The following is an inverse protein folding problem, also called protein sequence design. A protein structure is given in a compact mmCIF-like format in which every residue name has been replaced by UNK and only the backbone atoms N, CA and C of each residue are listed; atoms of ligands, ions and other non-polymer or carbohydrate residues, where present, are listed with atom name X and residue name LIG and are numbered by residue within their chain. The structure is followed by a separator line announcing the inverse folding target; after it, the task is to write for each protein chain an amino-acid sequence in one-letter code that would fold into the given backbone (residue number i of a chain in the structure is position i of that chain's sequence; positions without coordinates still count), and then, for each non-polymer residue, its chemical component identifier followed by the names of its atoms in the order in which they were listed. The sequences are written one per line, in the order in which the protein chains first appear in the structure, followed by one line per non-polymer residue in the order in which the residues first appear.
data_IF_519525635493
#
_entry.id   IF_519525635493
#
_cell.length_a   1.000
_cell.length_b   1.000
_cell.length_c   1.000
_cell.angle_alpha   90.00
_cell.angle_beta   90.00
_cell.angle_gamma   90.00
#
_symmetry.space_group_name_H-M   'P 1'
#
loop_
_entity.id
_entity.type
_entity.pdbx_description
1 polymer ?
#
# COMPACT_ATOMS: atom_id res chain seq x y z
N UNK A 1 -7.85 -7.89 -1.03
CA UNK A 1 -7.96 -5.97 -1.02
C UNK A 1 -7.02 -5.76 0.07
N UNK A 2 -6.53 -4.53 -0.49
CA UNK A 2 -5.74 -4.25 0.06
C UNK A 2 -6.86 -3.51 1.42
N UNK A 3 -6.10 -3.17 2.67
CA UNK A 3 -7.09 -2.54 3.64
C UNK A 3 -7.81 -1.36 3.49
N UNK A 4 -9.40 -1.49 3.15
CA UNK A 4 -9.99 -0.27 3.36
C UNK A 4 -9.25 0.75 4.62
N UNK A 5 -8.64 2.10 4.27
CA UNK A 5 -8.02 2.25 5.31
C UNK A 5 -8.83 3.72 5.99
N UNK A 6 -8.66 3.81 7.07
CA UNK A 6 -9.52 4.95 7.29
C UNK A 6 -9.52 6.19 7.28
N UNK A 7 -7.77 6.54 6.75
CA UNK A 7 -6.92 7.29 6.99
C UNK A 7 -6.31 7.79 5.99
N UNK A 8 -6.36 6.97 5.21
CA UNK A 8 -5.85 7.72 3.48
C UNK A 8 -5.88 8.93 3.07
N UNK A 9 -4.55 9.30 2.74
CA UNK A 9 -4.56 10.56 2.03
C UNK A 9 -4.98 11.07 0.79
N UNK A 10 -6.21 11.40 0.94
CA UNK A 10 -6.37 12.23 -0.84
C UNK A 10 -5.81 13.69 -0.60
N UNK A 11 -5.38 13.31 -2.12
CA UNK A 11 -4.20 14.73 -3.07
C UNK A 11 -5.07 14.75 -4.47
N UNK A 12 -4.77 16.01 -4.69
CA UNK A 12 -5.68 16.56 -5.84
C UNK A 12 -5.37 17.88 -6.23
N UNK A 13 -5.39 18.34 -7.03
CA UNK A 13 -4.31 19.76 -7.72
C UNK A 13 -4.59 21.01 -6.42
N UNK A 14 -2.83 21.64 -6.43
CA UNK A 14 -3.14 22.03 -5.14
C UNK A 14 -3.08 21.78 -4.05
N UNK A 15 -2.78 20.31 -4.37
CA UNK A 15 -2.49 19.69 -2.06
C UNK A 15 -1.53 18.93 -2.60
N UNK A 16 -0.26 18.56 -1.71
CA UNK A 16 0.62 18.09 -1.58
C UNK A 16 1.68 18.20 -1.07
N UNK A 17 2.21 16.93 -0.14
CA UNK A 17 3.47 17.20 1.02
C UNK A 17 4.68 17.23 0.15
N UNK A 18 5.41 17.69 1.59
CA UNK A 18 7.08 17.61 1.36
C UNK A 18 6.85 17.13 2.68
N UNK A 19 8.17 16.12 2.51
CA UNK A 19 8.93 14.82 3.51
C UNK A 19 10.35 15.25 4.27
N UNK A 20 9.94 15.29 5.44
CA UNK A 20 11.30 15.87 5.90
C UNK A 20 11.19 14.76 7.50
N UNK A 21 12.59 14.94 7.69
CA UNK A 21 12.74 14.42 9.28
C UNK A 21 12.34 15.45 9.99
N UNK A 22 12.23 14.87 11.63
CA UNK A 22 12.07 15.64 12.76
C UNK A 22 12.65 17.14 12.97
N UNK A 23 13.70 17.01 12.57
CA UNK A 23 14.62 18.32 12.69
C UNK A 23 14.79 18.91 11.11
N UNK A 24 13.64 18.76 10.33
CA UNK A 24 13.33 19.46 9.08
C UNK A 24 14.76 19.50 8.19
N UNK A 25 15.57 18.24 8.46
CA UNK A 25 16.62 17.78 7.16
C UNK A 25 15.84 17.11 6.17
N UNK A 26 16.50 16.93 5.23
CA UNK A 26 16.17 15.95 4.13
C UNK A 26 16.23 14.61 4.80
N UNK A 27 15.10 13.56 4.17
CA UNK A 27 15.06 12.18 4.51
C UNK A 27 15.85 11.90 3.70
N UNK A 28 16.26 12.24 2.30
CA UNK A 28 16.82 11.01 1.40
C UNK A 28 18.27 11.68 1.75
N UNK A 29 19.01 12.17 2.59
CA UNK A 29 20.04 13.04 3.05
C UNK A 29 21.00 11.66 3.35
N UNK A 30 22.47 11.61 2.26
CA UNK A 30 23.28 10.49 2.58
C UNK A 30 23.19 9.04 2.26
N UNK A 31 21.58 8.93 1.95
CA UNK A 31 20.96 7.39 1.14
C UNK A 31 21.90 7.45 0.07
N UNK A 32 22.65 6.12 -0.27
CA UNK A 32 23.16 5.65 -1.99
C UNK A 32 22.32 4.81 -2.47
N UNK A 33 21.06 4.41 -1.29
CA UNK A 33 19.62 3.43 -1.93
C UNK A 33 18.80 3.56 -1.36
N UNK A 34 16.98 3.51 -1.91
CA UNK A 34 16.17 3.39 -0.94
C UNK A 34 15.20 2.62 -1.32
N UNK A 35 14.29 2.25 -0.78
CA UNK A 35 12.97 1.80 -0.76
C UNK A 35 12.13 2.61 -0.33
N UNK A 36 11.19 2.73 -1.39
CA UNK A 36 10.09 3.89 -1.20
C UNK A 36 8.63 2.73 -1.51
N UNK A 37 8.09 2.96 -0.32
CA UNK A 37 6.60 1.65 -0.47
C UNK A 37 5.30 2.59 0.23
N UNK A 38 4.27 2.07 -0.78
CA UNK A 38 3.03 3.10 -0.44
C UNK A 38 1.80 2.50 -1.01
N UNK A 39 0.86 2.87 -0.33
CA UNK A 39 -0.42 2.31 -0.93
C UNK A 39 -1.13 3.14 -2.02
N UNK A 40 -1.64 3.23 -3.05
CA UNK A 40 -2.51 3.78 -4.08
C UNK A 40 -3.53 3.55 -4.73
N UNK A 41 -4.71 4.24 -4.92
CA UNK A 41 -5.28 4.09 -5.88
C UNK A 41 -5.55 5.52 -6.59
N UNK A 42 -4.50 5.40 -7.21
CA UNK A 42 -4.80 6.73 -8.70
C UNK A 42 -5.65 7.12 -9.58
N UNK A 43 -6.35 8.01 -9.50
CA UNK A 43 -7.31 8.69 -10.57
C UNK A 43 -6.87 9.56 -11.55
N UNK A 44 -5.31 9.88 -11.64
CA UNK A 44 -4.50 10.81 -12.27
C UNK A 44 -4.82 9.98 -14.05
N UNK A 45 -4.77 10.20 -15.00
CA UNK A 45 -4.73 9.66 -16.12
C UNK A 45 -3.43 10.69 -17.21
N UNK A 46 -2.81 11.39 -16.76
CA UNK A 46 -1.77 11.78 -17.35
C UNK A 46 -0.75 12.22 -16.19
N UNK A 47 0.17 12.98 -16.66
CA UNK A 47 1.66 13.10 -15.50
C UNK A 47 0.68 13.52 -14.34
N UNK A 48 0.86 12.62 -13.50
CA UNK A 48 0.68 12.53 -12.13
C UNK A 48 1.54 12.03 -11.11
N UNK A 49 2.93 13.03 -10.49
CA UNK A 49 3.78 12.52 -9.46
C UNK A 49 3.22 12.22 -8.34
N UNK A 50 3.15 10.62 -7.72
CA UNK A 50 3.05 10.50 -6.84
C UNK A 50 3.96 10.22 -5.46
N UNK A 51 5.15 10.22 -5.82
CA UNK A 51 6.41 10.66 -5.43
C UNK A 51 7.19 11.29 -5.97
N UNK A 52 7.96 12.49 -5.63
CA UNK A 52 8.95 13.26 -5.95
C UNK A 52 10.13 13.51 -5.42
N UNK A 53 11.31 12.95 -5.73
CA UNK A 53 12.36 13.65 -4.61
C UNK A 53 13.52 14.45 -6.58
N UNK A 54 13.80 15.49 -5.60
CA UNK A 54 15.03 16.54 -6.42
C UNK A 54 16.49 17.47 -5.50
N UNK A 55 17.05 17.29 -6.07
CA UNK A 55 18.08 18.37 -5.79
C UNK A 55 17.71 20.14 -4.89
N UNK A 56 16.66 20.06 -5.75
CA UNK A 56 16.37 21.94 -5.44
C UNK A 56 15.06 22.13 -5.41
N UNK A 57 14.42 22.93 -3.96
CA UNK A 57 12.90 23.27 -4.08
C UNK A 57 12.74 24.68 -4.62
N UNK A 58 13.67 25.34 -4.70
CA UNK A 58 14.03 27.11 -5.18
C UNK A 58 14.15 26.68 -6.93
N UNK A 59 14.82 26.24 -7.34
CA UNK A 59 15.21 26.19 -8.53
C UNK A 59 14.44 25.06 -9.42
N UNK A 60 12.93 25.42 -9.82
CA UNK A 60 11.82 24.90 -10.11
C UNK A 60 11.70 24.85 -11.39
N UNK A 61 12.34 24.38 -12.15
CA UNK A 61 12.69 24.46 -13.49
C UNK A 61 12.20 22.93 -13.86
N UNK A 62 10.97 23.10 -15.06
CA UNK A 62 10.75 22.31 -15.70
C UNK A 62 11.86 21.64 -16.51
N UNK A 63 10.79 19.94 -16.36
CA UNK A 63 12.41 18.97 -16.73
C UNK A 63 13.73 18.82 -16.32
N UNK A 64 14.03 19.15 -15.04
CA UNK A 64 15.09 18.72 -14.48
C UNK A 64 15.79 17.63 -14.66
N UNK A 65 17.23 17.86 -15.04
CA UNK A 65 18.16 16.65 -15.07
C UNK A 65 18.36 16.00 -14.04
N UNK A 66 18.17 16.18 -13.17
CA UNK A 66 18.27 15.08 -11.73
C UNK A 66 17.19 15.18 -11.32
N UNK A 67 16.31 14.02 -11.06
CA UNK A 67 15.52 13.41 -10.08
C UNK A 67 15.29 12.10 -10.24
N UNK A 68 14.38 11.65 -9.14
CA UNK A 68 13.47 10.12 -8.99
C UNK A 68 12.48 10.94 -8.84
N UNK A 69 11.08 10.01 -9.46
CA UNK A 69 10.03 10.11 -9.32
C UNK A 69 9.28 9.22 -9.73
N UNK A 70 7.96 9.28 -9.10
CA UNK A 70 7.08 7.78 -9.50
C UNK A 70 5.61 8.55 -10.30
N UNK A 71 4.96 8.62 -11.70
CA UNK A 71 4.19 8.73 -11.92
C UNK A 71 3.02 7.45 -12.27
N UNK A 72 2.39 8.39 -11.11
CA UNK A 72 1.36 6.45 -10.64
C UNK A 72 -0.33 6.92 -11.51
N UNK A 73 -0.48 6.16 -12.41
CA UNK A 73 -1.47 6.80 -13.32
C UNK A 73 -2.71 5.63 -12.65
N UNK A 74 -3.93 5.78 -13.42
CA UNK A 74 -4.86 4.51 -13.34
C UNK A 74 -4.78 3.50 -13.98
N UNK A 75 -3.94 3.11 -14.63
CA UNK A 75 -3.65 1.67 -15.47
C UNK A 75 -2.41 1.71 -15.67
N UNK A 76 -1.13 2.66 -14.97
CA UNK A 76 0.27 2.26 -14.93
C UNK A 76 1.11 2.92 -14.01
N UNK A 77 2.37 2.49 -13.76
CA UNK A 77 3.45 3.05 -13.28
C UNK A 77 4.55 3.09 -13.86
N UNK A 78 4.92 4.28 -13.67
CA UNK A 78 6.33 4.94 -14.22
C UNK A 78 7.24 5.67 -13.57
N UNK A 79 8.24 5.17 -13.33
CA UNK A 79 9.43 5.16 -12.72
C UNK A 79 10.39 6.20 -13.53
N UNK A 80 10.69 7.27 -13.30
CA UNK A 80 11.77 8.37 -13.95
C UNK A 80 13.28 8.46 -12.88
N UNK A 81 14.17 7.96 -13.10
CA UNK A 81 16.07 8.35 -13.13
C UNK A 81 16.27 8.71 -14.08
N UNK A 82 16.61 10.17 -13.55
CA UNK A 82 17.29 11.01 -13.94
C UNK A 82 18.54 11.31 -13.05
N UNK A 83 19.48 11.37 -13.80
CA UNK A 83 21.28 11.80 -12.81
C UNK A 83 22.17 12.13 -13.73
N UNK A 84 21.79 12.98 -15.21
CA UNK A 84 22.69 13.31 -15.96
C UNK A 84 23.03 14.50 -16.64
N UNK A 85 24.03 15.76 -15.74
CA UNK A 85 23.86 16.76 -16.00
C UNK A 85 23.81 17.19 -17.68
N UNK A 86 23.18 17.77 -18.07
CA UNK A 86 23.44 18.41 -19.44
C UNK A 86 22.05 17.99 -20.73
N UNK A 87 21.22 16.72 -19.52
CA UNK A 87 20.57 16.06 -20.31
C UNK A 87 19.96 14.83 -19.67
N UNK A 88 18.42 14.98 -20.01
CA UNK A 88 17.53 13.40 -18.91
C UNK A 88 18.19 12.45 -20.03
N UNK A 89 18.49 11.24 -19.40
CA UNK A 89 18.72 9.90 -19.30
C UNK A 89 17.72 8.84 -18.90
N UNK A 90 16.91 8.11 -20.04
CA UNK A 90 16.00 7.65 -19.71
C UNK A 90 16.62 6.40 -19.36
N UNK A 91 17.82 5.59 -19.09
CA UNK A 91 18.29 4.55 -19.14
C UNK A 91 18.36 4.01 -17.21
N UNK A 92 18.17 4.66 -16.61
CA UNK A 92 17.18 4.10 -15.17
C UNK A 92 15.69 3.74 -15.53
N UNK A 93 14.92 4.16 -16.43
CA UNK A 93 13.44 4.32 -16.00
C UNK A 93 13.44 2.91 -15.84
N UNK A 94 12.06 2.66 -15.50
CA UNK A 94 11.29 1.62 -15.30
C UNK A 94 9.83 1.96 -15.06
N UNK A 95 8.85 0.74 -15.94
CA UNK A 95 7.07 1.30 -16.03
C UNK A 95 6.78 -0.26 -16.16
N UNK A 96 5.56 -0.08 -15.56
CA UNK A 96 4.56 -0.76 -15.52
C UNK A 96 3.20 -0.76 -16.16
N UNK A 97 2.85 -0.95 -17.54
CA UNK A 97 1.10 -0.66 -17.92
C UNK A 97 0.10 -1.38 -17.65
N UNK A 98 -0.95 -2.03 -17.98
CA UNK A 98 -2.17 -2.78 -17.92
C UNK A 98 -2.45 -2.93 -16.80
N UNK A 99 -2.46 -1.88 -15.47
CA UNK A 99 -2.67 -2.57 -13.60
C UNK A 99 -4.61 -2.46 -13.98
N UNK A 100 -5.04 -2.79 -13.05
CA UNK A 100 -6.50 -2.42 -13.23
C UNK A 100 -6.32 -0.98 -12.00
N UNK A 101 -7.20 -0.02 -12.06
CA UNK A 101 -8.03 0.95 -11.38
C UNK A 101 -8.62 0.93 -10.26
N UNK A 102 -7.67 0.35 -9.30
CA UNK A 102 -7.96 0.19 -7.97
C UNK A 102 -6.70 0.23 -6.76
N UNK A 103 -6.91 0.20 -5.66
CA UNK A 103 -6.12 0.28 -4.67
C UNK A 103 -4.53 -1.14 -5.36
N UNK A 104 -3.61 -0.70 -4.94
CA UNK A 104 -2.81 -1.36 -5.04
C UNK A 104 -1.40 -0.82 -4.43
N UNK A 105 -0.77 -2.04 -3.49
CA UNK A 105 0.83 -1.84 -2.92
C UNK A 105 1.48 -1.66 -4.13
N UNK A 106 2.92 -0.46 -3.94
CA UNK A 106 3.85 0.17 -4.62
C UNK A 106 4.95 0.08 -3.85
N UNK A 107 5.93 -0.84 -4.21
CA UNK A 107 7.35 -0.84 -3.94
C UNK A 107 8.34 -0.01 -5.11
N UNK A 108 9.28 0.94 -4.73
CA UNK A 108 9.98 1.27 -5.76
C UNK A 108 11.53 1.04 -5.27
N UNK A 109 12.42 -0.05 -5.71
CA UNK A 109 13.42 -0.08 -4.73
C UNK A 109 14.71 0.90 -6.04
N UNK A 110 15.89 1.49 -5.89
CA UNK A 110 16.89 2.54 -6.14
C UNK A 110 17.84 2.08 -5.76
N UNK A 111 18.94 1.71 -6.08
CA UNK A 111 20.35 1.33 -5.88
C UNK A 111 21.09 2.26 -7.63
N UNK A 112 22.51 1.39 -7.46
CA UNK A 112 23.65 1.38 -8.50
C UNK A 112 23.15 -0.23 -9.45
N UNK A 113 22.99 -0.57 -8.52
CA UNK A 113 22.47 -2.38 -9.50
C UNK A 113 21.42 -2.13 -10.30
N UNK A 114 20.47 -1.45 -10.09
CA UNK A 114 19.09 -1.08 -10.52
C UNK A 114 18.25 -0.45 -10.28
N UNK A 115 16.73 -0.38 -10.63
CA UNK A 115 15.61 0.33 -10.42
C UNK A 115 14.04 -0.87 -10.80
N UNK A 116 14.00 -0.69 -9.49
CA UNK A 116 13.22 -1.67 -9.50
C UNK A 116 11.82 -1.49 -9.52
N UNK A 117 10.76 -1.74 -10.01
CA UNK A 117 9.43 -1.50 -9.51
C UNK A 117 8.84 -2.99 -9.06
N UNK A 118 7.54 -2.89 -7.67
CA UNK A 118 7.09 -3.92 -7.02
C UNK A 118 5.25 -3.69 -7.51
N UNK A 119 4.73 -3.84 -7.96
CA UNK A 119 3.15 -4.12 -7.56
C UNK A 119 2.79 -5.48 -6.97
N UNK A 120 1.75 -5.11 -5.71
CA UNK A 120 1.61 -6.20 -5.13
C UNK A 120 2.25 -7.17 -4.13
N UNK A 121 3.03 -6.61 -4.21
CA UNK A 121 4.32 -7.14 -3.60
C UNK A 121 5.49 -8.50 -4.88
N UNK A 122 4.82 -8.06 -6.00
CA UNK A 122 5.26 -9.17 -7.25
C UNK A 122 6.14 -7.93 -7.88
N UNK A 123 7.51 -8.83 -8.07
CA UNK A 123 8.36 -7.75 -9.32
C UNK A 123 7.62 -7.83 -10.53
N UNK A 124 7.48 -6.21 -11.10
CA UNK A 124 6.20 -5.87 -11.89
C UNK A 124 7.49 -5.52 -13.30
N UNK A 125 8.54 -5.37 -12.89
CA UNK A 125 9.34 -4.38 -14.19
C UNK A 125 11.27 -4.58 -13.06
N UNK A 126 12.31 -4.37 -13.80
CA UNK A 126 13.48 -3.86 -13.59
C UNK A 126 14.62 -3.38 -14.93
N UNK A 127 15.28 -2.60 -14.52
CA UNK A 127 16.20 -2.35 -15.10
C UNK A 127 17.48 -2.28 -14.52
N UNK A 128 18.46 -2.52 -15.28
CA UNK A 128 20.03 -2.63 -14.77
C UNK A 128 20.86 -1.96 -16.03
N UNK A 129 22.24 -1.00 -15.53
CA UNK A 129 22.58 -0.57 -16.16
C UNK A 129 23.46 -1.74 -17.16
N UNK A 130 24.19 -1.11 -18.22
CA UNK A 130 24.98 -1.73 -19.44
C UNK A 130 25.80 -2.83 -18.39
N UNK A 131 26.81 -3.83 -19.14
CA UNK A 131 27.52 -4.63 -18.24
C UNK A 131 29.10 -3.98 -17.87
N UNK A 132 29.06 -3.86 -16.56
CA UNK A 132 30.65 -3.28 -15.94
C UNK A 132 29.82 -2.01 -15.74
N UNK A 133 29.02 -1.43 -15.80
CA UNK A 133 28.64 -0.09 -15.21
C UNK A 133 27.27 -0.15 -14.28
N UNK A 134 27.50 1.27 -13.63
CA UNK A 134 26.34 1.13 -12.70
C UNK A 134 25.62 2.61 -12.70
N UNK A 135 24.28 2.22 -12.44
CA UNK A 135 23.67 3.71 -12.23
C UNK A 135 23.89 4.87 -11.21
N UNK A 136 24.34 6.00 -11.33
CA UNK A 136 24.15 7.23 -10.06
C UNK A 136 23.50 6.48 -8.92
N UNK A 137 24.75 6.85 -7.73
CA UNK A 137 23.93 6.66 -6.16
C UNK A 137 22.81 7.78 -5.95
N UNK A 138 21.83 7.46 -4.95
CA UNK A 138 20.75 8.51 -4.73
C UNK A 138 21.58 9.43 -4.48
N UNK A 139 22.85 9.95 -3.90
CA UNK A 139 23.65 10.95 -3.33
C UNK A 139 24.09 11.98 -4.55
N UNK A 140 24.29 10.98 -5.58
CA UNK A 140 24.58 12.06 -7.03
C UNK A 140 22.77 12.74 -7.27
N UNK A 141 22.45 11.78 -7.81
CA UNK A 141 21.14 12.21 -7.70
C UNK A 141 20.76 14.06 -7.05
N UNK A 142 20.55 13.53 -6.46
CA UNK A 142 19.73 14.45 -5.29
C UNK A 142 20.89 15.62 -4.27
N UNK A 143 22.14 15.34 -4.85
CA UNK A 143 23.25 16.30 -3.61
C UNK A 143 23.49 15.80 -2.50
N UNK A 144 24.49 16.22 -1.82
CA UNK A 144 24.85 15.86 -0.74
C UNK A 144 23.92 15.93 0.29
N UNK A 145 23.29 17.18 0.83
CA UNK A 145 21.52 17.67 1.42
C UNK A 145 20.68 16.81 1.41
N UNK A 146 20.96 15.77 0.21
CA UNK A 146 19.56 15.10 0.05
C UNK A 146 18.33 15.59 -0.70
N UNK A 147 17.94 17.06 -0.81
CA UNK A 147 17.54 17.46 -1.99
C UNK A 147 16.17 17.91 -1.01
N UNK A 148 14.73 17.90 -2.29
CA UNK A 148 13.29 17.47 -1.16
C UNK A 148 12.93 16.49 -1.61
N UNK A 149 11.95 15.79 -0.90
CA UNK A 149 10.99 14.94 -1.27
C UNK A 149 9.17 15.25 -1.17
N UNK A 150 8.72 14.65 -2.14
CA UNK A 150 7.46 15.79 -2.47
C UNK A 150 6.66 14.40 -2.47
N UNK A 151 5.45 14.22 -2.04
CA UNK A 151 4.40 13.27 -2.11
C UNK A 151 3.06 14.50 -2.68
N UNK A 152 2.69 14.02 -3.99
CA UNK A 152 1.55 14.55 -4.80
C UNK A 152 2.05 15.41 -5.79
N UNK A 153 3.00 15.88 -6.21
CA UNK A 153 3.80 16.60 -7.01
C UNK A 153 5.11 16.74 -7.31
N UNK A 154 5.43 16.95 -8.74
CA UNK A 154 6.59 16.99 -9.22
C UNK A 154 7.61 19.02 -8.47
N UNK A 155 8.72 19.19 -8.45
CA UNK A 155 9.01 20.15 -7.81
C UNK A 155 8.85 21.43 -8.46
N UNK A 156 8.90 21.24 -10.06
CA UNK A 156 8.77 22.60 -10.61
C UNK A 156 7.61 23.16 -10.20
N UNK A 157 7.59 24.34 -11.23
CA UNK A 157 6.42 25.48 -11.21
C UNK A 157 5.02 25.11 -11.20
N UNK A 158 4.73 24.62 -12.20
CA UNK A 158 3.75 24.09 -12.60
C UNK A 158 3.27 22.65 -12.02
N UNK A 159 3.73 22.56 -11.46
CA UNK A 159 3.54 21.15 -10.43
C UNK A 159 2.41 20.14 -10.91
N UNK A 160 3.30 19.08 -11.96
CA UNK A 160 2.11 17.88 -12.00
C UNK A 160 1.36 17.16 -11.03
N UNK A 161 0.43 17.41 -10.74
CA UNK A 161 -0.16 17.19 -9.46
C UNK A 161 -0.47 15.49 -9.43
N UNK A 162 -0.62 14.80 -8.53
CA UNK A 162 -1.17 13.38 -8.53
C UNK A 162 -2.38 13.49 -8.16
N UNK A 163 -3.32 13.17 -8.73
CA UNK A 163 -5.20 13.00 -7.92
C UNK A 163 -5.01 11.49 -7.73
N UNK A 164 -5.58 11.71 -6.43
CA UNK A 164 -5.87 10.13 -5.93
C UNK A 164 -5.84 10.07 -4.37
N UNK A 165 -5.62 8.99 -4.08
CA UNK A 165 -5.52 8.66 -2.14
C UNK A 165 -4.06 7.59 -2.33
N UNK A 166 -3.48 8.00 -1.21
CA UNK A 166 -2.08 7.42 -0.94
C UNK A 166 -2.30 7.23 0.83
N UNK A 167 -1.46 5.76 1.40
CA UNK A 167 -2.19 5.56 1.98
C UNK A 167 0.09 4.98 2.45
N UNK A 168 0.26 4.71 4.27
CA UNK A 168 0.67 3.06 4.41
C UNK A 168 2.57 3.95 3.65
N UNK A 169 3.05 4.94 3.39
CA UNK A 169 3.99 5.80 3.16
C UNK A 169 5.24 5.55 3.94
N UNK A 170 6.24 4.42 3.71
CA UNK A 170 7.20 4.00 4.43
C UNK A 170 8.36 4.34 3.13
N UNK A 171 9.74 5.11 3.87
CA UNK A 171 10.66 5.11 3.54
C UNK A 171 11.99 4.41 4.09
N UNK A 172 12.48 3.74 3.49
CA UNK A 172 13.90 2.95 4.11
C UNK A 172 14.91 3.20 3.37
N UNK A 173 15.70 3.22 4.32
CA UNK A 173 17.59 4.19 3.41
C UNK A 173 18.06 3.09 3.17
N UNK A 174 17.99 1.46 2.23
CA UNK A 174 18.19 0.50 1.96
C UNK A 174 17.70 0.13 0.92
N UNK A 175 18.03 -0.61 -0.05
CA UNK A 175 17.49 -1.57 -1.17
C UNK A 175 16.87 -2.57 -0.67
N UNK A 176 15.82 -2.91 -0.49
CA UNK A 176 15.24 -4.15 -0.20
C UNK A 176 15.48 -5.13 -1.57
N UNK A 177 15.01 -6.52 -1.13
CA UNK A 177 15.69 -7.94 -1.93
C UNK A 177 14.35 -8.14 -2.26
N UNK A 178 13.87 -8.60 -2.91
CA UNK A 178 12.50 -9.17 -3.26
C UNK A 178 11.51 -9.75 -2.69
N UNK A 179 12.15 -10.88 -1.83
CA UNK A 179 11.97 -12.10 -0.69
C UNK A 179 11.44 -10.91 0.60
N UNK A 180 12.22 -9.38 1.06
CA UNK A 180 11.97 -8.96 2.28
C UNK A 180 10.66 -7.75 1.55
N UNK A 181 10.52 -7.68 -0.05
CA UNK A 181 8.90 -6.77 -0.19
C UNK A 181 7.82 -7.86 -0.43
N UNK A 182 8.39 -8.74 -0.71
CA UNK A 182 7.11 -9.98 -0.60
C UNK A 182 6.89 -10.23 0.70
N UNK A 183 7.33 -10.35 1.72
CA UNK A 183 7.00 -10.45 3.23
C UNK A 183 6.61 -9.18 3.51
N UNK A 184 7.27 -7.95 3.84
CA UNK A 184 6.35 -6.60 4.12
C UNK A 184 4.55 -6.64 3.05
N UNK A 185 4.99 -7.23 2.20
CA UNK A 185 3.67 -7.08 1.69
C UNK A 185 2.53 -8.03 2.47
N UNK A 186 2.89 -9.37 2.26
CA UNK A 186 2.29 -10.64 2.78
C UNK A 186 1.94 -10.15 4.51
N UNK A 187 2.97 -9.18 5.49
CA UNK A 187 2.30 -8.59 6.44
C UNK A 187 1.07 -7.96 6.51
N UNK A 188 1.08 -7.17 5.57
CA UNK A 188 0.14 -5.93 5.40
C UNK A 188 -1.42 -6.78 4.91
N UNK A 189 -1.51 -7.99 4.27
CA UNK A 189 -2.50 -8.97 4.21
C UNK A 189 -2.97 -9.80 5.55
N UNK A 190 -2.23 -10.39 6.11
CA UNK A 190 -2.23 -10.93 7.35
C UNK A 190 -2.91 -10.09 8.43
N UNK A 191 -2.42 -8.86 8.80
CA UNK A 191 -2.84 -7.55 9.40
C UNK A 191 -4.66 -7.13 9.05
N UNK A 192 -4.99 -7.42 7.79
CA UNK A 192 -6.50 -7.00 7.35
C UNK A 192 -7.26 -8.15 7.73
N UNK A 193 -7.29 -9.48 7.86
CA UNK A 193 -7.75 -10.51 8.35
C UNK A 193 -8.05 -10.22 10.35
N UNK A 194 -6.72 -10.02 10.53
CA UNK A 194 -6.63 -9.92 11.93
C UNK A 194 -7.21 -8.79 12.40
N UNK A 195 -7.58 -7.42 11.79
CA UNK A 195 -8.25 -6.18 11.82
C UNK A 195 -9.61 -6.24 12.09
N UNK A 196 -9.93 -7.35 11.00
CA UNK A 196 -11.25 -7.29 11.05
C UNK A 196 -11.60 -8.70 12.24
N UNK A 197 -10.97 -9.58 12.55
CA UNK A 197 -11.09 -9.49 14.05
C UNK A 197 -10.94 -9.35 15.40
N UNK A 198 -9.87 -8.06 15.31
CA UNK A 198 -10.32 -7.44 16.20
C UNK A 198 -11.76 -6.54 16.21
N UNK A 199 -12.18 -6.21 15.40
CA UNK A 199 -13.35 -5.54 15.30
C UNK A 199 -14.78 -6.50 15.39
N UNK A 200 -14.50 -7.56 15.29
CA UNK A 200 -15.70 -8.53 15.12
C UNK A 200 -16.42 -8.09 16.33
N UNK A 201 -17.74 -8.20 16.12
CA UNK A 201 -19.24 -7.89 17.08
C UNK A 201 -19.78 -9.26 16.72
N UNK A 202 -20.97 -9.63 17.74
CA UNK A 202 -22.24 -10.47 17.54
C UNK A 202 -23.27 -9.47 18.19
N UNK A 203 -24.04 -9.41 17.38
CA UNK A 203 -25.22 -9.07 17.43
C UNK A 203 -26.18 -9.36 18.28
N UNK A 204 -26.58 -9.04 19.73
CA UNK A 204 -27.17 -10.18 20.53
C UNK A 204 -26.12 -10.77 21.17
N UNK A 205 -24.98 -11.71 21.04
CA UNK A 205 -24.34 -12.37 21.65
C UNK A 205 -23.68 -11.64 22.96
N UNK A 206 -24.12 -12.12 24.19
CA UNK A 206 -23.78 -11.90 24.93
C UNK A 206 -23.48 -13.06 25.47
N UNK A 207 -22.88 -13.36 27.48
CA UNK A 207 -22.52 -14.38 27.84
C UNK A 207 -23.71 -15.39 28.18
N UNK A 208 -25.55 -14.24 27.98
CA UNK A 208 -26.74 -15.14 27.84
C UNK A 208 -27.41 -14.60 27.06
N UNK A 209 -27.79 -15.87 26.11
CA UNK A 209 -28.33 -15.37 24.77
C UNK A 209 -29.95 -16.19 24.79
N UNK A 210 -31.01 -15.15 24.90
CA UNK A 210 -32.62 -15.52 24.81
C UNK A 210 -32.99 -15.54 23.86
N UNK A 211 -32.26 -14.96 22.06
CA UNK A 211 -32.91 -14.60 21.27
C UNK A 211 -31.87 -15.20 19.95
N UNK A 212 -32.37 -15.11 18.92
CA UNK A 212 -31.09 -15.50 17.45
C UNK A 212 -30.04 -14.12 18.10
N UNK A 213 -29.09 -14.78 17.15
CA UNK A 213 -28.22 -13.72 17.35
C UNK A 213 -27.21 -13.35 16.10
N UNK A 214 -27.09 -12.14 15.57
CA UNK A 214 -26.27 -12.23 14.08
C UNK A 214 -24.80 -12.41 14.18
N UNK A 215 -24.69 -13.59 12.91
CA UNK A 215 -23.36 -13.70 12.43
C UNK A 215 -23.14 -13.30 11.08
N UNK A 216 -22.44 -11.99 12.04
CA UNK A 216 -21.32 -11.20 10.15
C UNK A 216 -20.91 -12.45 9.25
N UNK A 217 -21.28 -12.26 7.95
CA UNK A 217 -20.64 -13.04 7.24
C UNK A 217 -19.27 -12.63 6.40
N UNK A 218 -19.06 -11.27 6.66
CA UNK A 218 -18.05 -10.25 6.48
C UNK A 218 -17.32 -9.28 7.09
N UNK A 219 -16.44 -8.73 7.33
CA UNK A 219 -15.17 -8.06 8.31
C UNK A 219 -16.12 -6.35 8.04
N UNK A 220 -16.06 -6.07 9.09
CA UNK A 220 -16.52 -4.70 9.19
C UNK A 220 -15.21 -3.43 8.74
N UNK A 221 -13.66 -3.90 9.02
CA UNK A 221 -12.91 -3.13 8.83
C UNK A 221 -12.48 -3.31 7.11
N UNK A 222 -12.14 -4.23 6.87
CA UNK A 222 -11.75 -4.60 5.36
C UNK A 222 -12.45 -6.38 4.37
N UNK A 223 -13.90 -6.30 4.89
CA UNK A 223 -14.50 -7.15 3.99
C UNK A 223 -14.32 -8.26 3.68
N UNK A 224 -13.32 -9.42 5.27
CA UNK A 224 -12.54 -10.15 4.94
C UNK A 224 -13.82 -11.30 5.43
N UNK A 225 -13.73 -12.28 4.54
CA UNK A 225 -14.83 -13.35 4.69
C UNK A 225 -14.80 -13.57 5.83
N UNK A 226 -16.14 -14.54 6.76
CA UNK A 226 -16.14 -15.05 7.74
C UNK A 226 -17.46 -16.25 7.96
N UNK A 227 -16.67 -17.30 8.12
CA UNK A 227 -17.18 -18.61 8.48
C UNK A 227 -17.23 -18.69 9.70
N UNK A 228 -18.26 -19.82 10.59
CA UNK A 228 -18.49 -19.70 11.37
C UNK A 228 -18.35 -21.22 11.61
N UNK A 229 -18.12 -21.80 13.11
CA UNK A 229 -18.42 -23.06 13.57
C UNK A 229 -18.93 -23.13 14.90
N UNK A 230 -20.16 -23.79 15.24
CA UNK A 230 -21.03 -23.88 16.28
C UNK A 230 -20.32 -25.01 16.91
N UNK A 231 -19.76 -25.14 18.42
CA UNK A 231 -19.54 -26.31 18.85
C UNK A 231 -20.70 -27.29 19.38
N UNK A 232 -21.96 -26.86 18.91
CA UNK A 232 -23.60 -27.21 18.99
C UNK A 232 -24.21 -26.54 18.26
N UNK A 233 -24.54 -26.89 17.04
CA UNK A 233 -25.33 -26.45 15.31
C UNK A 233 -26.46 -26.58 16.26
N UNK A 234 -27.06 -27.66 16.95
CA UNK A 234 -28.39 -27.61 17.45
C UNK A 234 -28.84 -26.93 18.06
N UNK A 235 -28.55 -26.16 19.15
CA UNK A 235 -28.59 -25.43 19.94
C UNK A 235 -28.69 -23.71 18.82
N UNK A 236 -27.22 -23.58 18.47
CA UNK A 236 -27.17 -22.60 17.76
C UNK A 236 -26.60 -22.57 16.52
N UNK A 237 -27.24 -22.62 15.65
CA UNK A 237 -26.82 -22.95 14.09
C UNK A 237 -25.54 -21.56 13.43
N UNK A 238 -24.71 -22.44 12.42
CA UNK A 238 -23.53 -21.84 12.42
C UNK A 238 -23.20 -21.53 10.38
N UNK A 239 -24.51 -21.88 10.42
CA UNK A 239 -24.58 -21.82 8.69
C UNK A 239 -26.15 -22.17 8.39
N UNK A 240 -26.25 -21.50 7.34
CA UNK A 240 -27.11 -21.19 6.48
C UNK A 240 -27.84 -22.75 6.08
N UNK A 241 -28.89 -23.14 6.20
CA UNK A 241 -29.55 -24.72 5.70
C UNK A 241 -30.84 -24.20 4.92
N UNK A 242 -31.19 -24.24 3.72
CA UNK A 242 -32.44 -23.69 2.74
C UNK A 242 -33.29 -22.33 3.91
N UNK A 243 -34.07 -22.53 4.37
CA UNK A 243 -34.30 -21.46 5.06
C UNK A 243 -34.13 -21.12 6.24
N UNK A 244 -33.20 -21.25 7.11
CA UNK A 244 -32.58 -21.63 8.17
C UNK A 244 -31.32 -20.79 8.54
N UNK A 245 -31.51 -19.40 9.10
CA UNK A 245 -30.31 -18.48 8.75
C UNK A 245 -29.49 -18.89 9.95
N UNK A 246 -28.26 -18.75 9.72
CA UNK A 246 -26.90 -18.87 11.10
C UNK A 246 -27.43 -18.25 12.07
N UNK A 247 -27.59 -18.53 13.00
CA UNK A 247 -27.31 -17.88 14.51
C UNK A 247 -28.66 -18.27 14.68
N UNK A 248 -29.95 -18.87 14.37
CA UNK A 248 -30.42 -19.37 15.10
C UNK A 248 -30.34 -20.02 16.48
N UNK A 249 -31.18 -19.59 17.44
CA UNK A 249 -31.31 -20.09 18.91
C UNK A 249 -32.11 -21.39 18.98
N UNK A 250 -32.34 -22.12 19.55
CA UNK A 250 -33.25 -23.43 19.69
C UNK A 250 -32.63 -23.46 21.18
N UNK A 251 -34.13 -22.82 21.90
CA UNK A 251 -33.92 -22.81 23.67
C UNK A 251 -33.95 -24.11 24.47
N UNK A 252 -33.35 -23.98 25.06
CA UNK A 252 -32.61 -25.51 26.05
C UNK A 252 -33.56 -25.49 26.98
N UNK A 253 -34.18 -26.56 27.77
CA UNK A 253 -34.63 -26.78 29.51
C UNK A 253 -33.70 -26.44 30.24
N UNK A 254 -32.76 -26.51 30.07
CA UNK A 254 -31.20 -25.82 31.15
C UNK A 254 -30.33 -25.13 30.27
N UNK A 255 -29.44 -24.09 31.13
CA UNK A 255 -28.69 -23.62 30.56
C UNK A 255 -27.47 -24.22 30.07
N UNK A 256 -27.01 -24.37 28.08
CA UNK A 256 -26.46 -25.11 27.74
C UNK A 256 -25.28 -23.58 27.14
N UNK A 257 -24.03 -24.02 27.39
CA UNK A 257 -23.04 -23.63 26.71
C UNK A 257 -22.74 -23.87 25.32
N UNK A 258 -23.34 -23.29 24.18
CA UNK A 258 -22.09 -23.13 22.99
C UNK A 258 -20.97 -22.06 22.49
N UNK A 259 -19.78 -22.56 22.47
CA UNK A 259 -18.84 -22.21 21.77
C UNK A 259 -18.94 -22.05 20.63
N UNK A 260 -18.93 -20.41 19.71
CA UNK A 260 -18.90 -19.94 18.45
C UNK A 260 -17.07 -19.43 17.79
N UNK A 261 -16.82 -20.13 17.10
CA UNK A 261 -15.52 -20.19 16.52
C UNK A 261 -15.60 -19.82 14.93
N UNK A 262 -15.05 -18.27 14.99
CA UNK A 262 -14.88 -17.88 13.79
C UNK A 262 -13.52 -17.91 12.76
N UNK A 263 -13.82 -18.03 11.50
CA UNK A 263 -12.71 -18.24 10.86
C UNK A 263 -12.82 -17.18 9.74
N UNK A 264 -11.68 -15.86 9.69
CA UNK A 264 -11.66 -15.00 9.12
C UNK A 264 -10.77 -15.01 8.44
N UNK A 265 -11.31 -14.79 6.93
CA UNK A 265 -10.31 -14.72 5.47
C UNK A 265 -9.99 -13.64 4.97
N UNK A 266 -9.02 -13.65 4.55
CA UNK A 266 -9.36 -12.12 3.87
C UNK A 266 -9.48 -12.35 2.18
N UNK A 267 -9.02 -11.80 1.35
CA UNK A 267 -9.42 -11.83 -0.23
C UNK A 267 -7.91 -12.63 -0.88
N UNK A 268 -6.78 -12.79 0.21
CA UNK A 268 -5.78 -13.40 -0.39
C UNK A 268 -5.41 -14.77 0.35
N UNK A 269 -6.82 -15.18 1.38
CA UNK A 269 -6.97 -16.75 1.59
C UNK A 269 -5.87 -16.49 3.24
N UNK A 270 -5.00 -15.56 3.69
CA UNK A 270 -5.05 -15.21 5.13
C UNK A 270 -6.21 -15.59 5.94
N UNK A 271 -5.91 -16.17 6.75
CA UNK A 271 -6.98 -16.21 7.88
C UNK A 271 -6.44 -16.22 9.44
N UNK A 272 -7.46 -15.33 10.37
CA UNK A 272 -6.85 -15.40 11.27
C UNK A 272 -8.28 -16.24 12.62
#
# INVERSE_FOLDING_TARGET
ALPICTAAVRLGSGFWLNVTKSDDSAVLKGLDAVTISYDSKSASTNQGWSVFAAPNTNAQTYQQEHYLGVMDRTTSVNVERYNNAGKRDTTGNVSKDGLASQWRHVDLVIDEAASTLYIDGEQAATVAPADGASFAQLTDILGADGGVLQIGKANWVNGEYYTGALDNLKIYGSAHTADQIKEAYDSTKSDAAKADANALTINNGSTDVYSNITLPAKGSVNGSAITWKSSNAKVITDAADGDIAAGVVARQKTDTKVTLTATITDADGNTE
#
